data_IF_898927098810
#
_entry.id   IF_898927098810
#
_cell.length_a   1.000
_cell.length_b   1.000
_cell.length_c   1.000
_cell.angle_alpha   90.00
_cell.angle_beta   90.00
_cell.angle_gamma   90.00
#
_symmetry.space_group_name_H-M   'P 1'
#
loop_
_entity.id
_entity.type
_entity.pdbx_description
1 polymer ?
#
# COMPACT_ATOMS: atom_id res chain seq x y z
N UNK A 1 10.07 -16.63 21.96
CA UNK A 1 11.35 -15.89 22.03
C UNK A 1 12.13 -16.70 20.73
N UNK A 2 11.93 -17.74 20.01
CA UNK A 2 12.06 -18.26 19.24
C UNK A 2 12.99 -18.26 18.14
N UNK A 3 12.93 -16.44 17.51
CA UNK A 3 12.90 -16.37 16.01
C UNK A 3 14.43 -16.28 16.11
N UNK A 4 15.24 -15.93 17.10
CA UNK A 4 16.91 -15.04 16.19
C UNK A 4 17.36 -16.45 16.02
N UNK A 5 17.64 -17.56 15.98
CA UNK A 5 18.28 -18.63 15.82
C UNK A 5 17.93 -18.86 14.27
N UNK A 6 16.74 -19.05 13.84
CA UNK A 6 16.32 -19.10 12.13
C UNK A 6 17.06 -18.13 11.68
N UNK A 7 16.71 -16.46 11.70
CA UNK A 7 17.27 -15.75 11.51
C UNK A 7 19.34 -15.68 10.74
N UNK A 8 20.16 -16.29 11.90
CA UNK A 8 21.08 -16.27 11.68
C UNK A 8 21.38 -17.96 11.04
N UNK A 9 20.62 -18.66 10.71
CA UNK A 9 20.72 -20.06 9.77
C UNK A 9 20.75 -19.20 8.32
N UNK A 10 19.64 -18.50 7.88
CA UNK A 10 19.48 -17.88 6.64
C UNK A 10 20.07 -17.02 6.37
N UNK A 11 20.96 -16.05 7.31
CA UNK A 11 22.35 -15.49 6.45
C UNK A 11 23.10 -16.13 6.07
N UNK A 12 23.25 -17.53 7.05
CA UNK A 12 24.39 -18.17 6.44
C UNK A 12 23.91 -18.99 5.11
N UNK A 13 23.18 -19.01 5.04
CA UNK A 13 22.13 -19.71 3.89
C UNK A 13 22.24 -19.23 2.73
N UNK A 14 21.94 -17.79 3.07
CA UNK A 14 21.49 -16.78 1.71
C UNK A 14 23.31 -15.99 1.35
N UNK A 15 24.14 -16.00 2.03
CA UNK A 15 25.34 -15.88 1.38
C UNK A 15 26.54 -17.66 1.38
N UNK A 16 25.72 -18.42 1.50
CA UNK A 16 26.05 -19.72 0.60
C UNK A 16 25.25 -19.79 -0.62
N UNK A 17 24.26 -19.29 -0.69
CA UNK A 17 23.02 -19.35 -2.30
C UNK A 17 24.16 -18.45 -3.10
N UNK A 18 24.32 -17.37 -2.40
CA UNK A 18 25.21 -16.24 -3.15
C UNK A 18 26.35 -17.27 -3.76
N UNK A 19 27.55 -17.13 -2.83
CA UNK A 19 28.96 -17.73 -3.30
C UNK A 19 28.40 -19.17 -3.99
N UNK A 20 27.22 -20.03 -3.81
CA UNK A 20 26.75 -21.35 -4.53
C UNK A 20 26.34 -21.14 -6.27
N UNK A 21 25.72 -19.74 -6.36
CA UNK A 21 25.34 -18.97 -7.40
C UNK A 21 26.86 -18.67 -8.07
N UNK A 22 27.61 -18.00 -7.75
CA UNK A 22 29.22 -17.49 -8.60
C UNK A 22 29.57 -18.98 -8.39
N UNK A 23 29.78 -19.98 -7.89
CA UNK A 23 30.32 -21.34 -8.18
C UNK A 23 30.06 -22.36 -9.17
N UNK A 24 28.26 -22.24 -9.04
CA UNK A 24 27.31 -22.82 -9.53
C UNK A 24 27.84 -22.63 -11.34
N UNK A 25 27.40 -21.51 -11.67
CA UNK A 25 28.48 -20.87 -12.95
C UNK A 25 29.70 -22.20 -13.64
N UNK A 26 30.17 -22.68 -13.02
CA UNK A 26 31.23 -23.77 -13.46
C UNK A 26 30.97 -25.61 -13.28
N UNK A 27 30.24 -25.77 -12.58
CA UNK A 27 29.55 -27.19 -12.64
C UNK A 27 27.89 -28.02 -12.28
N UNK A 28 28.24 -28.36 -13.32
CA UNK A 28 27.24 -29.54 -13.31
C UNK A 28 25.54 -29.94 -12.68
N UNK A 29 24.83 -28.84 -12.15
CA UNK A 29 23.48 -29.22 -11.44
C UNK A 29 22.78 -28.29 -12.34
N UNK A 30 22.37 -29.45 -12.85
CA UNK A 30 21.27 -29.45 -14.26
C UNK A 30 20.41 -27.64 -14.03
N UNK A 31 20.91 -26.55 -14.45
CA UNK A 31 19.93 -25.33 -14.27
C UNK A 31 19.15 -25.49 -15.37
N UNK A 32 18.29 -25.83 -15.70
CA UNK A 32 16.99 -25.03 -16.31
C UNK A 32 17.13 -23.86 -16.55
N UNK A 33 17.83 -23.53 -17.17
CA UNK A 33 18.13 -22.14 -17.85
C UNK A 33 17.26 -21.93 -18.94
N UNK A 34 15.94 -21.64 -18.53
CA UNK A 34 14.95 -21.44 -19.65
C UNK A 34 15.41 -20.27 -20.65
N UNK A 35 16.22 -20.23 -21.38
CA UNK A 35 16.52 -19.46 -22.38
C UNK A 35 15.45 -19.02 -22.90
N UNK A 36 14.74 -17.55 -23.21
CA UNK A 36 13.63 -17.27 -23.44
C UNK A 36 13.62 -16.89 -25.47
N UNK A 37 13.25 -17.75 -25.60
CA UNK A 37 12.52 -17.16 -26.87
C UNK A 37 11.26 -16.79 -26.93
N UNK A 38 11.38 -15.36 -27.75
CA UNK A 38 10.19 -14.33 -27.89
C UNK A 38 8.94 -14.77 -28.65
N UNK A 39 8.36 -16.16 -28.45
CA UNK A 39 7.04 -16.25 -28.40
C UNK A 39 5.80 -15.43 -28.00
N UNK A 40 4.77 -15.30 -28.98
CA UNK A 40 3.68 -14.62 -28.31
C UNK A 40 2.94 -14.46 -27.11
N UNK A 41 2.28 -13.29 -26.49
CA UNK A 41 2.37 -12.96 -25.25
C UNK A 41 0.97 -13.46 -24.33
N UNK A 42 1.64 -15.34 -24.04
CA UNK A 42 1.04 -16.12 -23.36
C UNK A 42 1.12 -15.57 -21.97
N UNK A 43 -0.06 -15.91 -21.28
CA UNK A 43 -0.43 -15.72 -19.57
C UNK A 43 0.73 -16.80 -19.07
N UNK A 44 1.11 -17.90 -20.03
CA UNK A 44 2.17 -18.80 -19.04
C UNK A 44 3.70 -18.26 -19.27
N UNK A 45 4.02 -16.56 -19.26
CA UNK A 45 5.08 -16.35 -19.35
C UNK A 45 5.84 -16.09 -17.92
N UNK A 46 5.57 -16.73 -16.69
CA UNK A 46 6.14 -16.49 -15.37
C UNK A 46 7.10 -17.64 -15.47
N UNK A 47 8.43 -17.55 -14.88
CA UNK A 47 9.80 -18.40 -14.94
C UNK A 47 9.03 -19.76 -14.28
N UNK A 48 8.19 -19.46 -13.24
CA UNK A 48 7.76 -20.55 -12.27
C UNK A 48 6.92 -21.78 -13.17
N UNK A 49 6.14 -20.93 -13.65
CA UNK A 49 4.98 -21.60 -14.57
C UNK A 49 5.55 -22.71 -15.40
N UNK A 50 6.37 -21.61 -16.27
CA UNK A 50 7.51 -22.60 -17.32
C UNK A 50 7.89 -23.81 -16.90
N UNK A 51 8.94 -23.59 -15.44
CA UNK A 51 9.39 -24.24 -15.22
C UNK A 51 8.86 -25.18 -15.10
N UNK A 52 7.62 -25.66 -13.98
CA UNK A 52 6.65 -26.66 -13.81
C UNK A 52 5.74 -27.02 -15.03
N UNK A 53 5.33 -26.11 -16.12
CA UNK A 53 4.67 -26.67 -17.19
C UNK A 53 5.64 -27.52 -18.01
N UNK A 54 7.36 -27.06 -18.27
CA UNK A 54 8.45 -28.27 -19.07
C UNK A 54 8.50 -29.76 -18.37
N UNK A 55 7.94 -29.92 -16.77
CA UNK A 55 8.48 -30.78 -16.36
C UNK A 55 6.93 -31.84 -16.28
N UNK A 56 5.80 -31.14 -16.69
CA UNK A 56 4.82 -31.87 -16.68
C UNK A 56 5.16 -32.34 -18.19
N UNK A 57 5.00 -31.39 -18.87
CA UNK A 57 4.94 -31.84 -20.12
C UNK A 57 5.99 -33.51 -20.72
N UNK A 58 7.21 -33.01 -20.15
CA UNK A 58 8.31 -34.09 -19.69
C UNK A 58 7.61 -35.55 -19.10
N UNK A 59 6.81 -35.50 -17.76
CA UNK A 59 6.15 -36.51 -17.37
C UNK A 59 4.93 -36.91 -18.44
N UNK A 60 4.41 -36.30 -19.34
CA UNK A 60 3.73 -36.64 -20.20
C UNK A 60 3.86 -37.45 -21.33
N UNK A 61 5.08 -37.22 -21.70
CA UNK A 61 5.91 -37.29 -22.99
C UNK A 61 6.64 -39.13 -22.34
N UNK A 62 6.64 -39.35 -21.14
CA UNK A 62 7.01 -40.23 -20.79
C UNK A 62 5.83 -41.51 -20.25
N UNK A 63 4.72 -40.89 -20.27
CA UNK A 63 3.71 -42.19 -20.35
C UNK A 63 2.98 -42.01 -19.08
N UNK A 64 3.51 -40.86 -18.29
CA UNK A 64 2.87 -40.57 -16.48
C UNK A 64 1.68 -40.72 -16.39
N UNK A 65 1.03 -41.24 -15.60
CA UNK A 65 -0.80 -41.19 -15.60
C UNK A 65 -0.95 -39.58 -14.87
N UNK A 66 -2.14 -39.15 -15.24
CA UNK A 66 -2.38 -37.51 -14.73
C UNK A 66 -2.00 -37.86 -13.17
N UNK A 67 -2.54 -38.46 -12.17
CA UNK A 67 -2.81 -38.69 -11.10
C UNK A 67 -1.11 -38.85 -9.91
N UNK A 68 -0.37 -39.38 -11.34
CA UNK A 68 1.29 -39.33 -10.52
C UNK A 68 2.38 -38.22 -11.06
N UNK A 69 1.52 -37.00 -12.22
CA UNK A 69 2.45 -36.38 -12.64
C UNK A 69 2.85 -34.88 -11.42
N UNK A 70 1.89 -35.25 -10.58
CA UNK A 70 1.99 -34.35 -9.48
C UNK A 70 3.73 -34.64 -8.77
N UNK A 71 3.43 -35.68 -8.25
CA UNK A 71 4.68 -36.32 -7.68
C UNK A 71 5.67 -37.06 -8.05
N UNK A 72 5.47 -37.01 -9.50
CA UNK A 72 6.82 -36.97 -10.54
C UNK A 72 7.46 -35.93 -10.34
N UNK A 73 6.89 -34.94 -10.75
CA UNK A 73 7.35 -33.47 -11.26
C UNK A 73 8.40 -32.94 -9.53
N UNK A 74 7.36 -33.29 -8.18
CA UNK A 74 8.19 -32.64 -7.55
C UNK A 74 9.32 -33.96 -7.08
N UNK A 75 9.25 -35.12 -7.44
CA UNK A 75 10.66 -36.21 -7.47
C UNK A 75 11.87 -35.12 -8.10
N UNK A 76 11.40 -34.63 -9.45
CA UNK A 76 12.40 -33.52 -10.37
C UNK A 76 12.84 -32.80 -10.21
N UNK A 77 12.05 -31.84 -9.81
CA UNK A 77 12.12 -30.05 -9.00
C UNK A 77 12.80 -30.14 -8.10
N UNK A 78 12.24 -31.11 -7.37
CA UNK A 78 12.81 -30.95 -5.81
C UNK A 78 11.58 -30.96 -5.14
N UNK A 79 12.24 -30.38 -3.76
CA UNK A 79 10.96 -30.15 -2.52
C UNK A 79 10.90 -28.44 -2.09
N UNK A 80 11.74 -27.40 -2.93
CA UNK A 80 12.19 -26.61 -2.98
C UNK A 80 12.44 -25.88 -4.00
N UNK A 81 11.87 -24.42 -4.32
CA UNK A 81 12.21 -23.72 -5.79
C UNK A 81 12.82 -21.95 -4.98
N UNK A 82 13.50 -21.46 -6.02
CA UNK A 82 13.89 -20.38 -5.48
C UNK A 82 13.76 -19.61 -6.76
N UNK A 83 13.07 -18.65 -6.02
CA UNK A 83 12.56 -17.56 -7.41
C UNK A 83 13.42 -16.09 -6.90
N UNK A 84 14.05 -15.35 -7.97
CA UNK A 84 14.93 -14.24 -7.62
C UNK A 84 14.85 -13.59 -8.80
N UNK A 85 14.56 -12.35 -9.29
CA UNK A 85 14.46 -11.53 -9.83
C UNK A 85 15.49 -10.34 -10.05
N UNK A 86 16.31 -10.22 -11.48
CA UNK A 86 17.43 -9.26 -10.99
C UNK A 86 16.71 -8.24 -11.82
N UNK A 87 17.26 -6.66 -11.93
CA UNK A 87 16.87 -5.61 -12.36
C UNK A 87 17.79 -5.74 -13.05
N UNK A 88 18.19 -4.21 -14.09
CA UNK A 88 18.93 -4.58 -15.28
C UNK A 88 20.31 -3.68 -14.32
N UNK A 89 20.42 -2.86 -13.05
CA UNK A 89 22.13 -2.99 -12.76
C UNK A 89 22.58 -4.35 -11.96
N UNK A 90 21.46 -5.36 -11.98
CA UNK A 90 22.22 -6.61 -11.58
C UNK A 90 21.97 -6.73 -10.09
N UNK A 91 21.15 -6.06 -9.61
CA UNK A 91 20.63 -6.13 -8.24
C UNK A 91 19.76 -6.95 -8.27
N UNK A 92 18.88 -7.58 -6.88
CA UNK A 92 17.73 -8.44 -6.57
C UNK A 92 16.94 -7.65 -6.13
N UNK A 93 15.71 -7.71 -7.29
CA UNK A 93 14.46 -7.02 -7.06
C UNK A 93 13.61 -7.91 -6.30
N UNK A 94 12.61 -7.74 -5.49
CA UNK A 94 11.30 -8.43 -5.33
C UNK A 94 11.25 -9.61 -6.19
N UNK A 95 10.97 -10.74 -5.71
CA UNK A 95 11.13 -11.85 -6.41
C UNK A 95 9.60 -12.86 -6.09
N UNK A 96 9.08 -11.82 -5.00
CA UNK A 96 7.47 -12.77 -4.57
C UNK A 96 6.80 -13.23 -5.95
N UNK A 97 6.69 -14.79 -5.88
CA UNK A 97 5.94 -15.29 -7.17
C UNK A 97 4.22 -14.32 -7.12
N UNK A 98 4.01 -14.14 -8.75
CA UNK A 98 2.57 -13.78 -8.81
C UNK A 98 1.20 -14.87 -8.31
N UNK A 99 0.01 -14.25 -8.07
CA UNK A 99 -1.10 -15.17 -7.37
C UNK A 99 -1.22 -16.20 -8.27
N UNK A 100 -0.43 -16.49 -9.67
CA UNK A 100 -1.05 -17.44 -10.80
C UNK A 100 0.05 -18.28 -10.41
N UNK A 101 1.36 -17.66 -9.95
CA UNK A 101 2.63 -18.57 -9.53
C UNK A 101 2.23 -19.44 -8.69
N UNK A 102 1.72 -18.51 -7.36
CA UNK A 102 1.25 -18.93 -6.50
C UNK A 102 0.55 -20.22 -6.59
N UNK A 103 -0.73 -20.06 -7.07
CA UNK A 103 -1.62 -21.62 -7.19
C UNK A 103 -0.52 -22.49 -8.18
N UNK A 104 -0.12 -22.60 -8.83
CA UNK A 104 0.63 -23.62 -9.50
C UNK A 104 1.82 -23.87 -8.85
N UNK A 105 2.49 -23.70 -7.79
CA UNK A 105 3.43 -23.77 -6.86
C UNK A 105 2.47 -24.65 -5.76
N UNK A 106 1.59 -24.47 -5.47
CA UNK A 106 1.09 -24.52 -4.38
C UNK A 106 0.39 -26.47 -4.73
N UNK A 107 -0.43 -26.42 -6.27
CA UNK A 107 -0.55 -27.52 -6.48
C UNK A 107 0.14 -28.89 -6.72
N UNK A 108 1.81 -28.63 -6.64
CA UNK A 108 2.78 -28.77 -6.34
C UNK A 108 3.32 -29.47 -4.96
N UNK A 109 2.42 -28.76 -4.08
CA UNK A 109 3.26 -28.40 -2.84
C UNK A 109 4.34 -28.17 -2.32
N UNK A 110 5.08 -27.41 -3.28
CA UNK A 110 6.46 -26.93 -3.34
C UNK A 110 6.83 -25.48 -2.31
N UNK A 111 7.95 -26.34 -1.61
CA UNK A 111 8.76 -24.58 -0.83
C UNK A 111 9.24 -23.50 -1.41
N UNK A 112 8.89 -22.68 -0.85
CA UNK A 112 9.33 -21.08 -2.09
C UNK A 112 10.38 -20.65 -1.28
N UNK A 113 11.25 -20.22 -1.89
CA UNK A 113 12.42 -19.36 -1.57
C UNK A 113 12.18 -17.94 -2.43
N UNK A 114 12.34 -16.89 -1.98
CA UNK A 114 12.27 -15.89 -2.48
C UNK A 114 12.77 -14.48 -2.17
N UNK A 115 13.36 -13.38 -2.40
CA UNK A 115 14.04 -12.32 -2.16
C UNK A 115 12.43 -11.23 -2.10
N UNK A 116 12.47 -10.76 -0.86
CA UNK A 116 11.64 -9.89 -0.74
C UNK A 116 12.21 -8.36 -0.48
N UNK A 117 13.17 -8.16 -0.22
CA UNK A 117 13.96 -6.76 -0.31
C UNK A 117 15.32 -7.02 -0.67
N UNK A 118 16.28 -6.14 -0.74
CA UNK A 118 17.96 -6.39 -0.78
C UNK A 118 17.89 -7.30 0.27
N UNK A 119 18.73 -8.18 0.88
CA UNK A 119 19.35 -8.73 1.70
C UNK A 119 17.83 -9.71 2.65
N UNK A 120 16.82 -8.94 2.48
CA UNK A 120 15.57 -10.07 3.32
C UNK A 120 15.21 -11.32 1.69
N UNK A 121 15.23 -12.41 2.82
CA UNK A 121 14.68 -13.72 1.94
C UNK A 121 13.68 -13.76 2.80
N UNK A 122 12.84 -14.39 2.04
CA UNK A 122 11.58 -15.24 2.55
C UNK A 122 11.51 -16.34 2.52
N UNK A 123 11.49 -17.62 2.98
CA UNK A 123 11.81 -19.18 2.85
C UNK A 123 10.62 -19.95 3.52
N UNK A 124 9.50 -20.45 2.93
CA UNK A 124 8.29 -21.15 3.43
C UNK A 124 7.69 -21.73 2.40
N UNK A 125 6.23 -22.52 3.16
CA UNK A 125 4.98 -22.66 2.00
C UNK A 125 4.14 -21.48 1.85
N UNK A 126 3.92 -21.81 0.75
CA UNK A 126 2.79 -20.54 0.65
C UNK A 126 1.55 -20.83 0.99
N UNK A 127 1.52 -21.84 1.73
CA UNK A 127 0.09 -21.73 2.88
C UNK A 127 0.63 -21.19 4.38
N UNK A 128 1.71 -20.80 4.53
CA UNK A 128 1.89 -20.36 5.86
C UNK A 128 1.51 -18.63 5.91
N UNK A 129 1.50 -18.20 7.26
CA UNK A 129 0.38 -16.74 7.00
C UNK A 129 1.66 -15.92 7.15
N UNK A 130 3.16 -16.58 7.28
CA UNK A 130 3.67 -15.73 7.01
C UNK A 130 4.52 -15.12 5.08
N UNK A 131 3.51 -16.29 4.70
CA UNK A 131 3.84 -16.12 3.29
C UNK A 131 3.63 -15.01 2.03
N UNK A 132 4.14 -14.49 1.93
CA UNK A 132 4.06 -12.89 0.52
C UNK A 132 3.32 -12.91 -0.40
N UNK A 133 2.26 -11.89 -0.17
CA UNK A 133 0.67 -12.14 -0.97
C UNK A 133 0.60 -12.06 -2.05
N UNK A 134 0.28 -13.08 -2.97
CA UNK A 134 -0.17 -12.81 -4.33
C UNK A 134 -0.19 -11.63 -5.05
N UNK A 135 0.79 -10.71 -5.85
CA UNK A 135 0.29 -10.15 -6.05
C UNK A 135 -0.27 -10.14 -7.67
N UNK A 136 -0.99 -9.72 -8.10
CA UNK A 136 -1.37 -9.87 -9.72
C UNK A 136 -0.42 -9.08 -10.55
N UNK A 137 0.32 -9.44 -11.39
CA UNK A 137 1.11 -8.14 -12.85
C UNK A 137 0.67 -7.39 -13.17
N UNK A 138 0.88 -6.43 -14.02
CA UNK A 138 0.00 -5.24 -14.86
C UNK A 138 -0.41 -6.22 -15.83
N UNK A 139 0.01 -6.82 -16.42
CA UNK A 139 -0.52 -7.37 -17.40
C UNK A 139 -1.40 -8.38 -17.21
N UNK A 140 -1.18 -9.42 -16.24
CA UNK A 140 -2.12 -10.17 -15.88
C UNK A 140 -3.46 -9.45 -15.43
N UNK A 141 -3.49 -8.43 -14.65
CA UNK A 141 -4.61 -7.36 -14.59
C UNK A 141 -5.07 -6.67 -15.84
N UNK A 142 -4.43 -6.89 -17.03
CA UNK A 142 -5.46 -6.67 -18.65
C UNK A 142 -5.80 -7.51 -19.19
N UNK A 143 -5.29 -9.25 -18.60
CA UNK A 143 -5.56 -10.35 -19.16
C UNK A 143 -7.23 -10.93 -18.49
N UNK A 144 -7.24 -10.88 -16.97
CA UNK A 144 -8.20 -10.78 -16.17
C UNK A 144 -9.78 -9.53 -16.23
N UNK A 145 -10.37 -9.19 -17.22
CA UNK A 145 -10.52 -8.14 -17.10
C UNK A 145 -12.15 -8.28 -15.72
N UNK A 146 -12.44 -9.06 -15.29
CA UNK A 146 -13.17 -9.39 -14.17
C UNK A 146 -12.87 -8.90 -12.85
N UNK A 147 -11.36 -8.75 -12.28
CA UNK A 147 -11.01 -7.74 -11.47
C UNK A 147 -10.63 -6.73 -11.25
N UNK A 148 -10.86 -5.61 -12.62
CA UNK A 148 -11.07 -4.17 -12.80
C UNK A 148 -12.60 -3.70 -12.23
N UNK A 149 -13.66 -4.46 -13.16
CA UNK A 149 -14.92 -4.55 -12.48
C UNK A 149 -15.20 -4.84 -10.81
N UNK A 150 -14.70 -5.39 -10.27
CA UNK A 150 -14.97 -5.14 -8.56
C UNK A 150 -14.38 -4.14 -7.50
N UNK A 151 -13.29 -3.96 -8.28
CA UNK A 151 -12.35 -2.66 -7.65
C UNK A 151 -13.23 -1.28 -8.22
N UNK A 152 -13.74 -1.75 -9.44
CA UNK A 152 -14.68 -0.10 -9.88
C UNK A 152 -16.11 -0.33 -9.29
N UNK A 153 -16.62 -1.97 -8.88
CA UNK A 153 -17.95 -1.43 -7.82
C UNK A 153 -18.32 -1.04 -6.66
N UNK A 154 -16.70 -0.77 -5.59
CA UNK A 154 -16.69 -0.19 -4.84
C UNK A 154 -16.44 1.48 -4.85
N UNK A 155 -15.85 2.06 -5.61
CA UNK A 155 -16.21 3.17 -6.02
C UNK A 155 -17.45 4.17 -6.02
N UNK A 156 -18.26 3.84 -6.39
CA UNK A 156 -19.66 4.59 -6.50
C UNK A 156 -20.53 4.22 -5.52
N UNK A 157 -19.84 3.61 -4.22
CA UNK A 157 -20.42 4.11 -2.77
C UNK A 157 -19.73 5.34 -2.10
N UNK A 158 -18.91 5.34 -2.06
CA UNK A 158 -17.61 6.29 -1.77
C UNK A 158 -17.61 7.43 -2.13
N UNK A 159 -17.86 7.57 -3.56
CA UNK A 159 -18.21 8.96 -4.69
C UNK A 159 -19.58 9.21 -4.29
N UNK A 160 -20.82 8.81 -4.21
CA UNK A 160 -21.81 8.86 -3.74
C UNK A 160 -21.90 9.25 -2.62
N UNK A 161 -21.51 9.18 -1.81
CA UNK A 161 -21.17 9.17 0.11
C UNK A 161 -20.34 11.00 0.01
N UNK A 162 -19.40 11.41 -0.80
CA UNK A 162 -19.09 12.64 -0.92
C UNK A 162 -19.57 13.51 -1.85
N UNK A 163 -20.63 13.28 -2.96
CA UNK A 163 -21.32 13.68 -3.16
C UNK A 163 -22.31 14.51 -2.77
N UNK A 164 -23.25 13.34 -1.75
CA UNK A 164 -23.90 13.92 -0.79
C UNK A 164 -23.63 14.64 0.33
N UNK A 165 -22.66 14.32 0.66
CA UNK A 165 -22.09 15.25 1.97
C UNK A 165 -21.67 16.79 1.37
N UNK A 166 -21.25 16.95 -0.01
CA UNK A 166 -20.85 18.14 -0.44
C UNK A 166 -22.08 18.74 -0.84
N UNK A 167 -23.67 17.96 -1.36
CA UNK A 167 -24.65 19.14 -1.66
C UNK A 167 -25.47 19.23 0.01
N UNK A 168 -25.30 18.63 1.43
CA UNK A 168 -25.52 18.75 2.08
C UNK A 168 -25.01 20.31 2.64
N UNK A 169 -23.36 20.29 2.73
CA UNK A 169 -22.93 21.42 2.91
C UNK A 169 -23.26 22.75 2.09
N UNK A 170 -23.57 22.52 0.73
CA UNK A 170 -24.29 23.61 0.26
C UNK A 170 -25.30 23.93 0.79
N UNK A 171 -26.26 23.09 0.97
CA UNK A 171 -27.81 23.24 1.66
C UNK A 171 -27.29 24.20 2.99
N UNK A 172 -26.84 24.10 3.76
CA UNK A 172 -26.24 24.59 5.19
C UNK A 172 -25.95 25.66 4.84
N UNK A 173 -24.90 25.90 3.87
CA UNK A 173 -24.35 27.47 3.45
C UNK A 173 -25.35 28.33 3.12
N UNK A 174 -26.68 27.76 2.28
CA UNK A 174 -27.54 28.51 1.74
C UNK A 174 -27.88 28.90 2.82
N UNK A 175 -28.63 28.30 3.77
CA UNK A 175 -29.43 28.46 5.00
C UNK A 175 -29.04 29.58 6.01
N UNK A 176 -27.99 29.29 6.24
CA UNK A 176 -26.92 30.44 6.85
C UNK A 176 -26.96 31.66 6.70
N UNK A 177 -26.97 31.76 4.94
CA UNK A 177 -27.14 32.48 4.29
C UNK A 177 -28.33 33.93 4.41
N UNK A 178 -29.42 32.95 4.05
CA UNK A 178 -30.84 33.31 3.88
C UNK A 178 -31.34 33.95 5.22
N UNK A 179 -30.42 33.34 6.68
CA UNK A 179 -30.92 33.77 8.15
C UNK A 179 -30.02 35.09 8.30
N UNK A 180 -29.40 35.30 7.86
CA UNK A 180 -28.25 37.05 8.19
C UNK A 180 -28.47 37.79 7.60
N UNK A 181 -29.27 38.07 6.26
CA UNK A 181 -29.74 38.88 5.17
C UNK A 181 -30.16 39.78 5.82
N UNK A 182 -31.11 39.44 6.37
CA UNK A 182 -32.34 40.32 7.45
C UNK A 182 -31.85 41.01 8.09
N UNK A 183 -30.62 40.59 8.88
CA UNK A 183 -29.93 41.57 10.07
C UNK A 183 -29.11 42.34 9.37
N UNK A 184 -28.36 42.11 8.42
CA UNK A 184 -27.65 42.66 7.55
C UNK A 184 -28.19 43.37 6.87
N UNK A 185 -29.22 43.49 6.50
CA UNK A 185 -30.05 44.72 5.88
C UNK A 185 -30.33 45.54 6.96
N UNK A 186 -31.05 45.81 7.78
CA UNK A 186 -31.34 45.98 9.24
C UNK A 186 -30.24 47.39 9.78
N UNK A 187 -29.07 46.35 9.65
CA UNK A 187 -27.82 46.95 10.40
C UNK A 187 -27.13 48.37 9.34
N UNK A 188 -27.08 47.65 7.87
CA UNK A 188 -27.13 48.38 6.92
C UNK A 188 -28.19 49.83 6.67
N UNK A 189 -29.39 49.63 7.10
CA UNK A 189 -30.46 50.53 7.24
C UNK A 189 -29.72 51.36 8.37
N UNK A 190 -29.76 51.02 9.49
CA UNK A 190 -29.45 51.66 10.99
C UNK A 190 -28.53 53.12 10.77
N UNK A 191 -27.11 51.99 10.30
CA UNK A 191 -25.89 53.00 9.76
C UNK A 191 -26.28 53.92 8.73
N UNK A 192 -27.31 54.06 7.86
CA UNK A 192 -27.39 55.02 6.57
C UNK A 192 -28.78 55.74 7.91
N UNK A 193 -29.23 55.57 8.28
CA UNK A 193 -29.81 56.65 9.25
C UNK A 193 -29.29 57.10 10.20
N UNK A 194 -28.00 56.53 10.62
CA UNK A 194 -27.22 57.34 11.95
C UNK A 194 -26.32 58.42 11.14
N UNK A 195 -25.78 58.54 9.91
CA UNK A 195 -24.66 58.82 9.05
C UNK A 195 -25.99 59.85 8.15
N UNK A 196 -27.11 60.27 8.24
CA UNK A 196 -28.48 61.10 8.12
C UNK A 196 -28.27 61.92 9.09
N UNK A 197 -28.63 61.37 10.16
CA UNK A 197 -28.50 61.93 11.15
C UNK A 197 -26.84 63.14 11.58
N UNK A 198 -26.13 62.22 11.31
CA UNK A 198 -24.74 63.17 11.90
C UNK A 198 -24.38 64.19 10.51
N UNK A 199 -25.04 64.55 9.25
CA UNK A 199 -24.94 64.69 8.46
C UNK A 199 -25.91 66.60 9.23
N UNK A 200 -26.68 66.70 9.85
CA UNK A 200 -26.76 67.95 10.37
C UNK A 200 -26.23 68.61 10.83
N UNK A 201 -25.95 69.93 10.19
CA UNK A 201 -24.58 70.78 11.19
C UNK A 201 -25.41 71.31 12.61
N UNK A 202 -23.76 70.65 13.24
CA UNK A 202 -24.05 71.27 15.17
C UNK A 202 -24.26 72.81 15.01
N UNK A 203 -25.17 72.82 15.80
CA UNK A 203 -25.07 74.84 16.36
C UNK A 203 -24.11 74.69 16.97
N UNK A 204 -23.61 75.88 15.99
CA UNK A 204 -22.39 76.76 16.74
C UNK A 204 -22.29 76.91 17.90
N UNK A 205 -21.55 76.23 19.12
CA UNK A 205 -21.53 76.58 20.37
C UNK A 205 -20.30 75.87 21.26
N UNK A 206 -19.16 76.74 21.43
CA UNK A 206 -18.38 77.23 22.89
C UNK A 206 -17.51 75.87 22.87
N UNK A 207 -15.83 76.06 23.05
CA UNK A 207 -14.99 75.62 23.75
C UNK A 207 -14.74 75.35 25.43
N UNK A 208 -14.39 74.26 26.09
CA UNK A 208 -13.60 74.18 26.82
C UNK A 208 -12.75 73.14 26.79
N UNK A 209 -11.48 72.43 26.97
CA UNK A 209 -10.98 72.79 27.63
C UNK A 209 -10.64 71.61 28.87
N UNK A 210 -9.06 71.17 29.35
CA UNK A 210 -8.37 70.38 30.47
C UNK A 210 -9.13 68.92 30.53
N UNK A 211 -7.96 67.78 30.85
CA UNK A 211 -6.76 67.96 31.12
C UNK A 211 -6.51 66.37 30.97
N UNK A 212 -4.86 66.13 31.39
CA UNK A 212 -3.89 65.22 31.77
C UNK A 212 -4.93 64.17 32.56
N UNK A 213 -4.41 62.48 32.60
CA UNK A 213 -3.13 61.91 32.62
C UNK A 213 -2.50 60.54 32.80
N UNK A 214 -1.50 59.65 32.89
CA UNK A 214 -1.37 59.05 32.83
C UNK A 214 -2.13 57.48 32.76
N UNK A 215 -1.79 56.09 32.28
CA UNK A 215 -0.28 55.70 32.94
C UNK A 215 -0.04 54.43 31.55
N UNK A 216 0.99 53.83 31.61
CA UNK A 216 1.64 52.34 30.44
C UNK A 216 1.92 51.59 31.66
N UNK A 217 3.08 50.30 31.50
CA UNK A 217 2.57 49.20 30.20
C UNK A 217 2.53 47.92 31.12
N UNK A 218 2.37 46.80 30.40
CA UNK A 218 3.17 45.81 30.22
C UNK A 218 2.19 44.53 29.41
N UNK A 219 2.68 43.76 28.54
CA UNK A 219 3.51 43.09 28.50
C UNK A 219 3.33 41.23 28.64
N UNK A 220 3.46 40.82 27.20
CA UNK A 220 4.28 39.46 27.29
C UNK A 220 3.08 38.84 26.24
N UNK A 221 4.22 38.70 25.48
CA UNK A 221 3.93 37.01 24.39
C UNK A 221 4.57 36.55 25.07
N UNK A 222 4.89 34.83 24.89
CA UNK A 222 5.69 33.93 24.18
C UNK A 222 4.66 32.94 23.14
N UNK A 223 5.21 32.90 22.27
CA UNK A 223 4.84 31.67 20.90
C UNK A 223 5.09 30.35 22.16
N UNK A 224 4.76 29.32 21.89
CA UNK A 224 5.05 27.60 21.65
C UNK A 224 3.57 27.43 21.50
N UNK A 225 3.52 25.87 21.14
CA UNK A 225 4.38 25.07 19.95
C UNK A 225 3.64 23.60 20.05
N UNK A 226 3.83 22.80 18.78
CA UNK A 226 3.25 22.23 17.83
C UNK A 226 3.63 20.53 18.91
N UNK A 227 2.43 19.71 18.80
CA UNK A 227 2.35 18.47 19.29
C UNK A 227 1.60 17.51 19.02
N UNK A 228 1.08 16.95 18.21
CA UNK A 228 0.57 15.58 17.68
C UNK A 228 1.17 14.41 18.18
N UNK A 229 0.42 13.71 19.03
CA UNK A 229 0.83 12.24 18.75
C UNK A 229 0.08 11.53 19.70
N UNK A 230 -1.19 10.45 19.45
CA UNK A 230 -1.65 9.82 20.32
C UNK A 230 -0.73 7.91 19.97
N UNK A 231 -0.45 6.80 20.81
CA UNK A 231 -0.36 5.60 20.62
C UNK A 231 -0.50 5.12 22.04
N UNK A 232 -1.87 3.97 22.11
CA UNK A 232 -2.10 2.66 21.77
C UNK A 232 -1.67 2.16 23.51
N UNK A 233 -2.61 1.72 23.78
CA UNK A 233 -3.23 0.75 24.93
C UNK A 233 -2.03 -0.77 24.58
N UNK A 234 -1.76 -0.71 25.79
CA UNK A 234 -0.74 -2.03 26.04
C UNK A 234 -2.30 -3.16 26.70
N UNK A 235 -2.96 -3.87 26.02
CA UNK A 235 -3.16 -5.09 26.49
C UNK A 235 -2.09 -6.20 27.21
N UNK A 236 -2.62 -6.80 28.31
CA UNK A 236 -1.83 -7.48 28.71
C UNK A 236 -3.51 -8.74 28.93
N UNK A 237 -3.18 -10.06 28.18
CA UNK A 237 -3.47 -11.13 28.67
C UNK A 237 -2.82 -12.28 29.21
N UNK A 238 -3.33 -12.28 30.19
CA UNK A 238 -2.85 -13.59 31.03
C UNK A 238 -2.46 -15.14 30.67
N UNK A 239 -1.52 -15.45 30.84
CA UNK A 239 -1.75 -17.08 30.38
C UNK A 239 -2.64 -18.01 31.97
N UNK A 240 -2.84 -18.87 31.06
CA UNK A 240 -3.43 -19.88 31.94
C UNK A 240 -2.66 -21.20 31.99
N UNK A 241 -2.20 -21.59 32.91
CA UNK A 241 -2.10 -23.28 32.96
C UNK A 241 -2.59 -24.31 32.51
#
# INVERSE_FOLDING_TARGET
>A
MTSSLQQHRFNSVAKTVHAAFAKAAGGGAAQCSAFIAAAAPDHRCCAERRLLGSWVSKARRRGMPAHQIVTWVRRKVGAHVTVFRTLADGTLACAAPCLLCQRELLRFDLRVHCSLAPELWWSGRLTDESAPPGKLTARQRMMMPAAAAAATAQQPVQQAQHQAQAQQQQQQHQHQHQQHQPQEQRERAWDRSERSAAASPPPSGASSDVDEAERAPGGGSPASGRGRRGSRRRGRRAASP
#
